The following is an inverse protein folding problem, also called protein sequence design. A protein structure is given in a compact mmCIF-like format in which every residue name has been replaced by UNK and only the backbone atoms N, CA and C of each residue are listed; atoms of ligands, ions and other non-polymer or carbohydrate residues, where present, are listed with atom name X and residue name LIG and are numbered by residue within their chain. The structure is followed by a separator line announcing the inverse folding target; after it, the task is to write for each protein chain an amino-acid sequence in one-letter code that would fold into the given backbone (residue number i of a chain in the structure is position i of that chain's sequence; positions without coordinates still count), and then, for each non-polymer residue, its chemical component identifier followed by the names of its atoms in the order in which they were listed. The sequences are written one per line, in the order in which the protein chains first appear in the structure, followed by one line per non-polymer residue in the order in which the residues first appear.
data_IF_319142365284
#
_entry.id   IF_319142365284
#
_cell.length_a   1.000
_cell.length_b   1.000
_cell.length_c   1.000
_cell.angle_alpha   90.00
_cell.angle_beta   90.00
_cell.angle_gamma   90.00
#
_symmetry.space_group_name_H-M   'P 1'
#
loop_
_entity.id
_entity.type
_entity.pdbx_description
1 polymer ?
#
# COMPACT_ATOMS: atom_id res chain seq x y z
N UNK A 1 9.82 -20.28 -1.53
CA UNK A 1 9.39 -19.72 -0.68
C UNK A 1 8.11 -18.65 -1.47
N UNK A 2 8.44 -18.13 -2.72
CA UNK A 2 7.63 -17.37 -3.51
C UNK A 2 5.79 -18.13 -3.62
N UNK A 3 6.33 -19.39 -4.02
CA UNK A 3 5.28 -20.25 -4.35
C UNK A 3 3.79 -20.15 -3.22
N UNK A 4 3.90 -20.56 -2.30
CA UNK A 4 2.54 -20.32 -1.18
C UNK A 4 2.26 -18.81 -1.09
N UNK A 5 2.78 -17.89 -1.22
CA UNK A 5 2.03 -16.47 -1.15
C UNK A 5 1.52 -16.31 -2.23
N UNK A 6 1.85 -16.75 -3.52
CA UNK A 6 1.05 -16.38 -4.63
C UNK A 6 -0.12 -17.00 -4.68
N UNK A 7 0.02 -18.72 -4.09
CA UNK A 7 -1.19 -19.85 -4.31
C UNK A 7 -2.21 -18.94 -3.37
N UNK A 8 -1.98 -18.14 -1.53
CA UNK A 8 -2.78 -17.94 -0.67
C UNK A 8 -3.60 -16.34 -1.39
N UNK A 9 -2.57 -15.75 -2.10
CA UNK A 9 -3.42 -14.47 -2.52
C UNK A 9 -4.02 -15.04 -4.17
N UNK A 10 -3.96 -16.15 -4.76
CA UNK A 10 -5.18 -16.20 -5.86
C UNK A 10 -6.01 -17.06 -5.39
N UNK A 11 -6.28 -17.79 -3.80
CA UNK A 11 -7.24 -18.45 -3.30
C UNK A 11 -8.62 -17.08 -2.62
N UNK A 12 -7.63 -16.14 -2.16
CA UNK A 12 -8.47 -14.95 -1.54
C UNK A 12 -9.83 -14.11 -2.34
N UNK A 13 -9.75 -14.35 -3.98
CA UNK A 13 -10.24 -13.87 -4.52
C UNK A 13 -10.54 -12.16 -4.35
N UNK A 14 -9.41 -11.65 -4.51
CA UNK A 14 -8.64 -9.99 -4.37
C UNK A 14 -10.07 -9.47 -5.57
N UNK A 15 -10.58 -8.42 -5.23
CA UNK A 15 -10.75 -7.86 -6.71
C UNK A 15 -9.82 -6.23 -6.98
N UNK A 16 -8.77 -6.29 -6.12
CA UNK A 16 -7.67 -5.10 -6.25
C UNK A 16 -6.69 -6.00 -7.52
N UNK A 17 -6.04 -5.14 -7.77
CA UNK A 17 -4.72 -5.56 -8.22
C UNK A 17 -3.74 -6.23 -7.84
N UNK A 18 -3.27 -7.68 -8.41
CA UNK A 18 -2.07 -8.25 -7.62
C UNK A 18 -1.29 -7.93 -8.94
N UNK A 19 0.05 -7.58 -8.26
CA UNK A 19 1.33 -7.43 -9.31
C UNK A 19 2.16 -8.29 -8.89
N UNK A 20 2.68 -9.10 -9.88
CA UNK A 20 3.71 -10.39 -10.28
C UNK A 20 4.73 -9.49 -10.65
N UNK A 21 6.04 -10.33 -11.01
CA UNK A 21 7.16 -9.48 -11.80
C UNK A 21 6.64 -10.59 -13.68
N UNK A 22 6.23 -10.66 -13.52
CA UNK A 22 5.86 -10.77 -14.99
C UNK A 22 4.27 -9.90 -16.02
N UNK A 23 4.43 -9.00 -14.71
CA UNK A 23 3.40 -7.79 -15.00
C UNK A 23 4.10 -6.97 -15.70
N UNK A 24 3.20 -5.70 -16.60
CA UNK A 24 3.94 -5.08 -16.88
C UNK A 24 4.41 -3.75 -16.76
N UNK A 25 3.36 -3.73 -15.66
CA UNK A 25 3.63 -2.20 -14.69
C UNK A 25 4.63 -2.87 -13.52
N UNK A 26 5.23 -4.06 -13.20
CA UNK A 26 5.70 -4.66 -11.92
C UNK A 26 6.97 -3.75 -11.71
N UNK A 27 8.23 -3.02 -12.35
CA UNK A 27 9.08 -2.02 -12.81
C UNK A 27 8.18 -0.99 -12.10
N UNK A 28 7.80 -0.33 -12.34
CA UNK A 28 6.77 0.81 -12.04
C UNK A 28 6.57 0.84 -10.68
N UNK A 29 5.70 -0.30 -9.95
CA UNK A 29 4.83 -0.53 -8.59
C UNK A 29 5.82 -1.04 -7.73
N UNK A 30 6.95 -1.22 -8.22
CA UNK A 30 7.89 -2.10 -6.87
C UNK A 30 9.22 -1.15 -6.55
N UNK A 31 9.09 0.21 -7.04
CA UNK A 31 9.80 1.78 -7.25
C UNK A 31 9.45 1.89 -6.19
N UNK A 32 10.62 2.35 -5.02
CA UNK A 32 9.98 3.67 -3.89
C UNK A 32 10.94 4.92 -4.45
N UNK A 33 10.33 6.02 -3.55
CA UNK A 33 11.32 7.51 -3.93
C UNK A 33 12.87 7.45 -3.84
N UNK A 34 13.25 6.48 -3.00
CA UNK A 34 14.83 6.26 -2.55
C UNK A 34 15.17 5.27 -3.46
N UNK A 35 15.93 5.62 -4.71
CA UNK A 35 16.47 4.91 -5.65
C UNK A 35 17.30 4.00 -5.56
N UNK A 36 18.10 4.22 -3.98
CA UNK A 36 19.24 3.20 -3.71
C UNK A 36 18.43 1.88 -3.08
N UNK A 37 17.33 2.04 -2.96
CA UNK A 37 16.31 0.86 -2.53
C UNK A 37 15.84 0.17 -3.59
N UNK A 38 16.13 -0.42 -4.19
CA UNK A 38 15.92 -1.29 -5.87
C UNK A 38 15.56 -2.79 -5.11
N UNK A 39 14.47 -2.51 -4.11
CA UNK A 39 13.76 -3.89 -3.73
C UNK A 39 12.96 -4.88 -4.75
N UNK A 40 13.06 -6.44 -5.05
CA UNK A 40 11.96 -6.95 -5.92
C UNK A 40 10.68 -8.20 -4.79
N UNK A 41 10.00 -7.53 -4.67
CA UNK A 41 8.97 -8.38 -3.88
C UNK A 41 8.53 -9.89 -4.79
N UNK A 42 7.89 -10.24 -4.11
CA UNK A 42 7.01 -11.41 -4.93
C UNK A 42 6.05 -11.07 -5.42
N UNK A 43 4.87 -10.08 -4.74
CA UNK A 43 3.98 -9.46 -5.36
C UNK A 43 3.68 -8.26 -4.63
N UNK A 44 2.67 -7.70 -5.24
CA UNK A 44 2.34 -6.15 -4.82
C UNK A 44 0.87 -6.25 -4.77
N UNK A 45 0.40 -6.05 -3.92
CA UNK A 45 -1.32 -5.62 -3.69
C UNK A 45 -1.77 -4.46 -3.57
N UNK A 46 -2.55 -3.82 -4.38
CA UNK A 46 -2.76 -2.01 -4.23
C UNK A 46 -4.29 -2.54 -3.76
N UNK A 47 -4.61 -2.57 -2.77
CA UNK A 47 -6.28 -2.71 -1.84
C UNK A 47 -6.63 -1.59 -2.63
N UNK A 48 -8.23 -1.53 -2.42
CA UNK A 48 -9.65 -0.81 -2.82
C UNK A 48 -10.37 -0.68 -1.68
N UNK A 49 -10.47 -1.45 -1.00
CA UNK A 49 -10.86 -1.85 0.16
C UNK A 49 -10.43 -2.12 1.36
N UNK A 50 -10.96 -2.21 2.85
CA UNK A 50 -10.58 -2.61 4.21
C UNK A 50 -10.54 -4.38 3.58
N UNK A 51 -11.33 -4.50 2.86
CA UNK A 51 -11.49 -6.27 2.58
C UNK A 51 -10.10 -6.65 1.89
N UNK A 52 -9.67 -5.79 0.88
CA UNK A 52 -8.27 -6.21 0.28
C UNK A 52 -7.18 -5.83 0.82
N UNK A 53 -7.09 -5.57 1.69
CA UNK A 53 -6.41 -5.26 3.06
C UNK A 53 -5.82 -6.65 4.09
N UNK A 54 -7.50 -6.59 4.66
CA UNK A 54 -7.49 -8.14 5.58
C UNK A 54 -6.88 -9.50 4.93
N UNK A 55 -7.10 -9.38 3.93
CA UNK A 55 -6.93 -10.53 2.78
C UNK A 55 -5.11 -10.72 2.58
N UNK A 56 -5.10 -9.20 1.90
CA UNK A 56 -3.33 -9.41 2.03
C UNK A 56 -2.25 -9.74 2.58
N UNK A 57 -3.03 -9.08 4.19
CA UNK A 57 -2.63 -9.30 5.78
C UNK A 57 -2.33 -10.72 5.73
N UNK A 58 -4.12 -11.32 5.61
CA UNK A 58 -3.83 -12.72 5.88
C UNK A 58 -3.53 -13.99 5.48
N UNK A 59 -2.97 -13.70 3.52
CA UNK A 59 -2.05 -14.33 2.72
C UNK A 59 -0.28 -14.22 2.97
N UNK A 60 -0.13 -12.98 3.85
CA UNK A 60 1.38 -12.54 4.26
C UNK A 60 1.84 -13.52 4.97
N UNK A 61 0.89 -13.12 6.27
CA UNK A 61 0.76 -14.06 7.55
C UNK A 61 0.81 -15.82 7.78
N UNK A 62 -0.11 -15.96 6.55
CA UNK A 62 -0.41 -17.64 6.04
C UNK A 62 1.02 -18.34 5.53
N UNK A 63 1.91 -17.26 4.36
CA UNK A 63 2.47 -17.88 4.45
C UNK A 63 3.98 -17.43 4.53
N UNK A 64 4.07 -16.93 5.77
CA UNK A 64 4.87 -16.35 6.32
C UNK A 64 5.66 -15.43 5.81
N UNK A 65 5.48 -14.69 4.50
CA UNK A 65 5.97 -13.75 3.80
C UNK A 65 6.10 -12.34 4.74
N UNK A 66 7.81 -11.77 4.29
CA UNK A 66 7.83 -10.81 4.93
C UNK A 66 6.72 -9.38 4.24
N UNK A 67 6.24 -8.82 4.96
CA UNK A 67 5.17 -8.04 4.89
C UNK A 67 5.73 -6.37 4.58
N UNK A 68 5.73 -5.47 3.44
CA UNK A 68 6.40 -4.19 3.40
C UNK A 68 4.68 -3.13 3.22
N UNK A 69 4.78 -2.39 3.94
CA UNK A 69 3.44 -1.29 3.68
C UNK A 69 4.26 -0.23 2.77
N UNK A 70 3.50 0.23 2.14
CA UNK A 70 3.55 1.70 1.35
C UNK A 70 2.32 2.50 1.14
N UNK A 71 2.37 3.49 1.78
CA UNK A 71 1.86 5.15 1.54
C UNK A 71 2.60 5.44 0.64
N UNK A 72 3.18 6.61 0.75
CA UNK A 72 4.00 7.68 -0.03
C UNK A 72 5.67 7.21 -0.57
N UNK A 73 5.73 6.03 0.24
CA UNK A 73 7.37 5.67 -0.60
C UNK A 73 8.26 6.20 0.13
N UNK A 74 8.49 7.15 0.62
CA UNK A 74 9.68 8.01 0.98
C UNK A 74 10.54 7.87 2.14
N UNK A 75 10.50 6.12 2.37
CA UNK A 75 11.19 5.75 3.91
C UNK A 75 12.63 5.82 3.34
N UNK A 76 13.29 6.29 3.97
CA UNK A 76 15.38 6.64 3.44
C UNK A 76 15.61 5.12 3.54
N UNK A 77 15.68 4.27 4.14
CA UNK A 77 15.96 3.09 4.06
C UNK A 77 15.38 2.11 3.90
N UNK A 78 14.23 2.51 2.56
CA UNK A 78 13.63 1.95 2.07
C UNK A 78 12.08 0.95 2.43
N UNK A 79 12.15 1.00 3.47
CA UNK A 79 10.90 0.02 4.71
C UNK A 79 9.69 0.02 3.98
N UNK A 80 9.42 0.79 2.91
CA UNK A 80 8.63 0.75 1.83
C UNK A 80 8.15 -0.25 0.89
N UNK A 81 8.84 -1.14 0.67
CA UNK A 81 9.52 -2.13 -0.36
C UNK A 81 10.35 -3.39 0.58
N UNK A 82 10.15 -4.79 0.23
CA UNK A 82 11.16 -6.01 0.15
C UNK A 82 11.30 -6.55 -0.97
N UNK A 83 12.07 -7.77 -0.64
CA UNK A 83 12.57 -8.68 -1.63
C UNK A 83 11.96 -9.70 -1.15
N UNK A 84 11.75 -10.42 -2.22
CA UNK A 84 10.98 -11.71 -2.40
C UNK A 84 9.19 -11.68 -1.22
N UNK A 85 8.96 -10.52 -0.41
CA UNK A 85 7.98 -10.71 0.05
C UNK A 85 6.34 -10.22 -0.43
N UNK A 86 5.67 -9.69 0.12
CA UNK A 86 4.60 -8.84 -0.47
C UNK A 86 4.76 -6.86 0.23
N UNK A 87 4.75 -6.86 -1.04
CA UNK A 87 4.25 -5.01 -0.81
C UNK A 87 2.58 -4.85 -0.95
N UNK A 88 2.37 -4.24 0.59
CA UNK A 88 1.07 -3.72 0.07
C UNK A 88 0.84 -2.43 0.12
N UNK A 89 0.52 -1.68 -1.12
CA UNK A 89 0.80 -0.42 -1.71
C UNK A 89 -1.00 0.40 -1.67
N UNK A 90 -0.50 1.26 -0.52
CA UNK A 90 -2.10 1.87 -0.13
C UNK A 90 -2.73 3.02 -0.64
N UNK A 91 -1.65 3.11 -1.93
CA UNK A 91 -2.10 4.95 -3.53
C UNK A 91 -3.36 4.99 -3.56
N UNK A 92 -4.50 3.81 -3.14
CA UNK A 92 -5.72 3.30 -3.73
C UNK A 92 -6.49 3.83 -2.95
N UNK A 93 -5.94 3.82 -1.45
CA UNK A 93 -6.44 3.99 -0.51
C UNK A 93 -6.39 5.75 0.31
N UNK A 94 -6.98 6.94 -0.17
CA UNK A 94 -6.46 8.08 -0.33
C UNK A 94 -8.21 9.27 0.32
N UNK A 95 -8.99 8.12 0.58
CA UNK A 95 -10.34 9.25 1.79
C UNK A 95 -9.98 9.78 2.64
N UNK A 96 -10.38 11.34 2.58
CA UNK A 96 -10.09 12.15 3.63
C UNK A 96 -11.74 12.78 3.74
N UNK A 97 -11.80 12.78 4.80
CA UNK A 97 -13.36 12.97 5.85
C UNK A 97 -13.24 13.95 7.22
N UNK A 98 -13.56 14.55 7.09
CA UNK A 98 -13.51 16.25 7.76
C UNK A 98 -15.07 16.27 8.58
N UNK A 99 -14.68 15.77 10.05
CA UNK A 99 -15.89 16.25 11.02
C UNK A 99 -15.63 17.41 11.46
N UNK A 100 -16.30 18.27 11.29
CA UNK A 100 -16.71 19.67 12.16
C UNK A 100 -16.47 19.52 13.49
N UNK A 101 -18.12 18.93 14.11
CA UNK A 101 -18.42 19.00 15.21
C UNK A 101 -17.12 18.10 16.57
N UNK A 102 -16.43 17.45 15.98
CA UNK A 102 -15.66 16.58 16.73
C UNK A 102 -13.97 17.01 16.46
N UNK A 103 -14.35 18.00 15.53
CA UNK A 103 -12.71 18.78 15.02
C UNK A 103 -11.55 17.42 14.36
N UNK A 104 -11.99 16.52 13.92
CA UNK A 104 -11.16 15.62 13.72
C UNK A 104 -11.52 15.08 12.20
N UNK A 105 -10.23 14.27 11.76
CA UNK A 105 -9.89 14.18 10.18
C UNK A 105 -9.89 12.45 10.03
N UNK A 106 -10.17 11.71 8.97
CA UNK A 106 -10.16 10.19 9.01
C UNK A 106 -9.58 10.80 7.77
N UNK A 107 -8.32 10.12 7.56
CA UNK A 107 -6.98 10.06 6.79
C UNK A 107 -7.06 8.49 5.83
N UNK A 108 -7.22 8.04 4.68
CA UNK A 108 -6.60 6.91 3.99
C UNK A 108 -5.02 6.82 4.22
N UNK A 109 -4.58 5.63 4.78
CA UNK A 109 -3.13 5.36 4.86
C UNK A 109 -2.79 5.49 3.20
N UNK A 110 -2.98 5.68 2.30
CA UNK A 110 -2.06 5.96 1.24
C UNK A 110 -2.61 7.54 0.81
N UNK A 111 -3.10 8.49 1.59
CA UNK A 111 -3.42 9.61 1.06
C UNK A 111 -1.57 10.74 1.52
N UNK A 112 -1.46 11.28 0.51
CA UNK A 112 -0.16 12.04 0.57
C UNK A 112 -0.21 13.17 1.10
N UNK A 113 0.17 13.86 2.40
CA UNK A 113 0.52 15.36 2.66
C UNK A 113 -0.21 16.44 1.97
N UNK A 114 -0.01 16.69 0.23
CA UNK A 114 -0.66 17.03 -0.50
C UNK A 114 -2.40 17.24 -0.81
N UNK A 115 -2.64 15.80 -0.75
CA UNK A 115 -4.03 15.82 -0.54
C UNK A 115 -4.62 16.08 0.57
N UNK A 116 -4.19 16.06 1.86
CA UNK A 116 -4.90 16.61 3.45
C UNK A 116 -4.74 17.41 2.90
N UNK A 117 -3.86 18.84 3.00
CA UNK A 117 -3.67 19.86 2.51
C UNK A 117 -4.36 20.75 1.65
N UNK A 118 -5.03 20.24 0.22
CA UNK A 118 -5.90 20.45 -0.51
C UNK A 118 -7.06 20.14 0.50
N UNK A 119 -7.71 19.23 1.12
CA UNK A 119 -8.87 18.83 2.08
C UNK A 119 -9.02 20.08 3.38
N UNK A 120 -8.08 20.16 3.60
CA UNK A 120 -8.06 21.39 5.62
C UNK A 120 -7.89 22.71 5.21
N UNK A 121 -6.70 22.84 4.04
CA UNK A 121 -6.81 24.64 3.46
C UNK A 121 -7.54 25.09 3.58
N UNK A 122 -8.92 24.90 2.41
CA UNK A 122 -10.44 25.69 2.37
C UNK A 122 -10.81 25.61 3.63
N UNK A 123 -10.73 24.86 5.02
CA UNK A 123 -11.62 24.65 5.97
C UNK A 123 -10.64 25.60 7.05
N UNK A 124 -9.77 26.38 6.79
CA UNK A 124 -8.92 27.19 7.53
C UNK A 124 -8.18 26.22 8.86
N UNK A 125 -7.68 25.03 7.90
CA UNK A 125 -6.75 24.36 8.64
C UNK A 125 -5.97 23.56 8.25
N UNK A 126 -4.32 23.79 9.28
CA UNK A 126 -3.39 23.69 8.23
C UNK A 126 -3.04 21.88 9.01
N UNK A 127 -2.31 21.00 8.02
CA UNK A 127 -1.82 19.40 8.49
C UNK A 127 -0.70 20.16 9.01
#
# INVERSE_FOLDING_TARGET
MSNLLLRELSLLGHRCPIITADHEDYDRYRKVWNGVADRRPAAIVRPQSVDDVQKAVHAAAASRALLAVSGGGHSLPGFSTCDAGLVLDLSELTAIAIDRDTRTIEVGGGALLGDLDRATVPEGCLA
#
